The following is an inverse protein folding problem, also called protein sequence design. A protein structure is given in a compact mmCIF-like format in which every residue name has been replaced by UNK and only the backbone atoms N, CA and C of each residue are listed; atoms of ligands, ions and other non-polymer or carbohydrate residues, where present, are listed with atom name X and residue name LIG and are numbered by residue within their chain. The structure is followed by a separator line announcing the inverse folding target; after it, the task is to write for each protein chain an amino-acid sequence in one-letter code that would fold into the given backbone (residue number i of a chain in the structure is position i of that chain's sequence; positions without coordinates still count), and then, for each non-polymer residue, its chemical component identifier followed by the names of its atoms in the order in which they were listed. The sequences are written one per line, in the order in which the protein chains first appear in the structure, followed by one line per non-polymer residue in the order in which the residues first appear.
data_IF_021533654773
#
_entry.id   IF_021533654773
#
_cell.length_a   1.000
_cell.length_b   1.000
_cell.length_c   1.000
_cell.angle_alpha   90.00
_cell.angle_beta   90.00
_cell.angle_gamma   90.00
#
_symmetry.space_group_name_H-M   'P 1'
#
loop_
_entity.id
_entity.type
_entity.pdbx_description
1 polymer ?
#
# COMPACT_ATOMS: atom_id res chain seq x y z
N UNK A 1 0.97 7.83 -5.58
CA UNK A 1 -0.04 8.06 -4.89
C UNK A 1 -0.72 6.56 -3.85
N UNK A 2 -1.37 7.00 -2.36
CA UNK A 2 -1.57 5.86 -1.87
C UNK A 2 -3.04 5.59 -1.75
N UNK A 3 -3.27 4.49 -2.12
CA UNK A 3 -4.76 3.56 -2.00
C UNK A 3 -4.97 2.79 -0.62
N UNK A 4 -5.64 3.48 0.51
CA UNK A 4 -6.51 2.50 1.16
C UNK A 4 -7.73 2.11 1.02
N UNK A 5 -8.01 0.60 0.92
CA UNK A 5 -9.00 -0.17 0.56
C UNK A 5 -10.22 0.21 1.63
N UNK A 6 -11.50 0.53 0.80
CA UNK A 6 -12.45 0.89 1.36
C UNK A 6 -12.77 -0.69 2.40
N UNK A 7 -13.71 0.33 3.68
CA UNK A 7 -13.88 -0.25 4.94
C UNK A 7 -15.47 -0.75 4.37
N UNK A 8 -16.06 -1.61 4.48
CA UNK A 8 -17.55 -1.67 4.59
C UNK A 8 -18.22 -1.49 5.97
N UNK A 9 -18.75 -0.68 6.42
CA UNK A 9 -19.51 -0.49 7.45
C UNK A 9 -20.26 -2.00 8.36
N UNK A 10 -21.63 -1.72 7.10
CA UNK A 10 -22.60 -2.42 7.01
C UNK A 10 -22.38 -4.29 7.37
N UNK A 11 -21.22 -4.19 6.96
CA UNK A 11 -20.84 -5.78 7.05
C UNK A 11 -19.44 -5.72 8.70
N UNK A 12 -19.16 -4.87 9.14
CA UNK A 12 -18.29 -5.12 10.10
C UNK A 12 -18.93 -5.37 11.49
N UNK A 13 -18.58 -5.85 12.43
CA UNK A 13 -18.68 -6.38 14.03
C UNK A 13 -17.70 -5.98 14.25
N UNK A 14 -17.92 -6.32 16.07
CA UNK A 14 -16.49 -5.94 17.34
C UNK A 14 -15.80 -7.01 16.73
N UNK A 15 -15.38 -8.40 16.27
CA UNK A 15 -14.26 -8.97 15.72
C UNK A 15 -14.35 -9.30 14.26
N UNK A 16 -14.77 -8.35 13.62
CA UNK A 16 -14.77 -8.59 12.16
C UNK A 16 -14.67 -7.46 11.37
N UNK A 17 -13.61 -7.06 10.50
CA UNK A 17 -13.79 -6.37 9.74
C UNK A 17 -13.87 -6.35 8.24
N UNK A 18 -14.90 -6.24 7.23
CA UNK A 18 -15.07 -6.42 6.27
C UNK A 18 -14.58 -5.08 5.29
N UNK A 19 -13.15 -5.33 3.68
CA UNK A 19 -13.23 -4.27 3.41
C UNK A 19 -13.16 -4.66 1.72
N UNK A 20 -12.65 -3.66 1.17
CA UNK A 20 -12.63 -4.12 -0.39
C UNK A 20 -11.80 -5.16 -0.68
N UNK A 21 -11.29 -5.95 -1.81
CA UNK A 21 -10.45 -6.88 -2.16
C UNK A 21 -9.86 -5.78 -3.02
N UNK A 22 -8.11 -5.64 -2.53
CA UNK A 22 -7.51 -5.18 -3.84
C UNK A 22 -6.68 -6.15 -3.94
N UNK A 23 -6.10 -5.91 -5.25
CA UNK A 23 -5.02 -7.08 -6.08
C UNK A 23 -3.59 -6.08 -6.08
N UNK A 24 -2.66 -6.95 -6.48
CA UNK A 24 -1.44 -6.45 -6.79
C UNK A 24 -0.25 -7.09 -6.18
N UNK A 25 0.74 -6.77 -6.46
CA UNK A 25 2.53 -7.77 -6.14
C UNK A 25 3.24 -7.34 -5.10
N UNK A 26 3.06 -8.14 -4.02
CA UNK A 26 3.65 -7.87 -2.80
C UNK A 26 4.80 -6.93 -2.87
N UNK A 27 5.01 -5.86 -2.15
CA UNK A 27 6.48 -4.91 -2.12
C UNK A 27 7.66 -6.38 -1.82
N UNK A 28 7.31 -7.13 -1.29
CA UNK A 28 9.05 -8.13 -0.74
C UNK A 28 8.84 -8.54 -1.86
N UNK A 29 8.28 -9.16 -2.88
CA UNK A 29 8.64 -9.79 -4.35
C UNK A 29 9.05 -9.09 -5.00
N UNK A 30 10.52 -8.92 -4.97
CA UNK A 30 11.41 -7.67 -6.04
C UNK A 30 11.61 -8.69 -7.43
N UNK A 31 11.41 -9.76 -7.41
CA UNK A 31 11.65 -10.58 -8.78
C UNK A 31 10.57 -10.05 -9.50
N UNK A 32 9.20 -10.10 -8.70
CA UNK A 32 7.76 -10.16 -9.35
C UNK A 32 7.77 -8.59 -10.21
N UNK A 33 8.66 -7.87 -8.77
CA UNK A 33 8.07 -6.25 -9.80
C UNK A 33 9.19 -5.88 -10.58
N UNK A 34 10.73 -6.31 -10.55
CA UNK A 34 11.42 -6.39 -11.52
C UNK A 34 11.00 -7.15 -12.87
N UNK A 35 10.45 -8.14 -12.94
CA UNK A 35 9.46 -8.92 -14.17
C UNK A 35 8.12 -7.94 -14.39
N UNK A 36 7.60 -7.45 -13.81
CA UNK A 36 6.88 -6.32 -14.24
C UNK A 36 7.12 -5.05 -14.65
N UNK A 37 8.16 -4.96 -14.73
CA UNK A 37 8.82 -3.46 -15.27
C UNK A 37 8.86 -2.17 -14.29
N UNK A 38 8.70 -2.29 -13.07
CA UNK A 38 8.18 -1.64 -11.90
C UNK A 38 9.31 -0.73 -11.77
N UNK A 39 9.04 0.51 -11.75
CA UNK A 39 10.50 2.08 -11.80
C UNK A 39 10.62 1.50 -9.84
N UNK A 40 11.58 0.91 -9.82
CA UNK A 40 12.16 0.18 -8.00
C UNK A 40 13.02 1.62 -7.43
N UNK A 41 13.12 2.99 -8.10
CA UNK A 41 13.41 3.91 -7.69
C UNK A 41 12.36 4.86 -7.23
N UNK A 42 11.27 5.13 -8.00
CA UNK A 42 10.21 5.70 -7.86
C UNK A 42 9.36 5.21 -6.88
N UNK A 43 9.16 3.84 -6.84
CA UNK A 43 8.30 3.23 -5.79
C UNK A 43 8.96 3.58 -4.22
N UNK A 44 10.84 3.49 -4.49
CA UNK A 44 10.86 3.78 -3.08
C UNK A 44 10.78 5.34 -2.71
N UNK A 45 10.69 5.80 -3.65
CA UNK A 45 10.72 7.93 -3.52
C UNK A 45 8.93 8.18 -2.94
N UNK A 46 8.09 7.05 -3.81
CA UNK A 46 6.62 7.47 -3.03
C UNK A 46 6.58 6.70 -2.03
N UNK A 47 7.18 5.57 -1.08
CA UNK A 47 7.15 4.80 -0.35
C UNK A 47 7.89 5.77 0.72
N UNK A 48 8.72 6.40 0.85
CA UNK A 48 8.91 8.21 1.65
C UNK A 48 8.27 8.60 1.65
N UNK A 49 7.52 9.27 0.86
CA UNK A 49 7.04 10.29 0.70
C UNK A 49 5.78 10.38 1.52
N UNK A 50 4.85 9.29 0.92
CA UNK A 50 3.79 8.72 1.73
C UNK A 50 4.32 8.70 3.46
N UNK A 51 5.14 7.84 3.79
CA UNK A 51 5.62 8.30 5.23
C UNK A 51 5.42 9.09 5.88
N UNK A 52 6.40 10.29 5.49
CA UNK A 52 6.66 11.48 5.77
C UNK A 52 4.93 12.59 5.63
N UNK A 53 4.31 11.88 4.74
CA UNK A 53 2.79 12.84 4.72
C UNK A 53 2.36 12.65 5.92
N UNK A 54 1.99 11.09 6.11
CA UNK A 54 1.60 10.23 7.63
C UNK A 54 1.99 11.34 8.66
N UNK A 55 3.52 11.22 8.80
CA UNK A 55 3.94 11.84 10.30
C UNK A 55 3.78 13.21 10.35
N UNK A 56 4.26 13.50 9.18
CA UNK A 56 4.30 15.50 9.11
C UNK A 56 3.36 16.39 9.34
N UNK A 57 2.16 15.90 8.00
CA UNK A 57 1.11 16.61 7.63
C UNK A 57 0.03 16.41 8.38
N UNK A 58 -0.30 14.59 8.59
CA UNK A 58 -1.37 14.05 8.88
C UNK A 58 -1.21 13.90 10.14
N UNK A 59 -0.77 13.96 11.08
CA UNK A 59 0.05 13.34 13.12
C UNK A 59 -0.31 12.19 12.85
N UNK A 60 -1.08 11.15 11.97
CA UNK A 60 -1.62 10.32 12.25
C UNK A 60 -0.92 9.34 11.08
N UNK A 61 -0.20 8.29 11.37
CA UNK A 61 0.54 7.44 10.26
C UNK A 61 0.36 5.78 11.22
N UNK A 62 0.68 5.14 9.76
CA UNK A 62 0.15 3.47 10.01
C UNK A 62 1.83 3.45 10.72
N UNK A 63 1.81 3.20 11.79
CA UNK A 63 3.15 2.57 12.90
C UNK A 63 3.85 1.58 12.11
N UNK A 64 3.26 0.71 11.11
CA UNK A 64 3.60 -0.67 10.93
C UNK A 64 4.08 -1.01 9.12
N UNK A 65 4.47 -0.25 8.72
CA UNK A 65 4.80 0.22 7.26
C UNK A 65 5.40 -1.26 6.72
N UNK A 66 4.87 -2.58 7.42
CA UNK A 66 5.68 -3.37 6.76
C UNK A 66 5.37 -4.16 5.28
N UNK A 67 6.52 -4.81 4.88
CA UNK A 67 6.87 -5.15 3.20
C UNK A 67 5.18 -5.70 2.69
N UNK A 68 4.70 -7.02 3.78
CA UNK A 68 3.26 -7.79 3.70
C UNK A 68 2.23 -6.88 3.64
N UNK A 69 1.97 -5.20 3.85
CA UNK A 69 0.80 -4.56 4.62
C UNK A 69 0.51 -3.89 3.29
N UNK A 70 1.40 -4.11 2.29
CA UNK A 70 1.48 -3.22 0.82
C UNK A 70 1.75 -3.73 -0.40
N UNK A 71 0.75 -3.11 -1.25
CA UNK A 71 0.74 -3.73 -2.72
C UNK A 71 1.33 -3.00 -3.58
N UNK A 72 2.06 -3.64 -4.56
CA UNK A 72 2.20 -2.63 -6.17
C UNK A 72 1.02 -2.76 -7.06
N UNK A 73 0.42 -1.67 -7.38
CA UNK A 73 -0.84 -1.83 -8.48
C UNK A 73 0.13 -2.80 -9.80
N UNK A 74 -0.73 -3.67 -10.60
CA UNK A 74 -0.52 -3.84 -11.50
C UNK A 74 0.29 -2.74 -12.78
N UNK A 75 -0.94 -1.72 -12.96
CA UNK A 75 -1.48 -0.81 -13.37
C UNK A 75 -0.61 0.42 -13.49
N UNK A 76 0.34 0.62 -14.08
CA UNK A 76 1.30 1.99 -14.15
C UNK A 76 2.71 1.67 -13.39
N UNK A 77 3.53 0.87 -13.80
CA UNK A 77 4.70 0.26 -13.53
C UNK A 77 5.63 1.45 -13.40
N UNK A 78 5.27 2.47 -14.03
CA UNK A 78 6.50 3.30 -14.69
C UNK A 78 6.85 4.70 -13.70
#
# INVERSE_FOLDING_TARGET
MLYVPEVYPDYCSESMMVMERIYGIPVSDVEALEAQGTNMQLLAERGVQVFFTQVFRDSFFHADMHPGNIFVSYEHPE
#
